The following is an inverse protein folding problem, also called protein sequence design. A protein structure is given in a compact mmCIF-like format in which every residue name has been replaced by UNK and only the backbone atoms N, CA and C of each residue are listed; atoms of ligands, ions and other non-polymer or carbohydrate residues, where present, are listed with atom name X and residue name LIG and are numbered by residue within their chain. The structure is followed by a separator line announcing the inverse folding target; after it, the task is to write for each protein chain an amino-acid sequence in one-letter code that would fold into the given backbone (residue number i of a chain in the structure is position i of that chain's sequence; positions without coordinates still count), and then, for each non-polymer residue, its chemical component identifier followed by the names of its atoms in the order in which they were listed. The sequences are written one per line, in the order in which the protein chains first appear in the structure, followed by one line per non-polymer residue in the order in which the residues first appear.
data_IF_636834261946
#
_entry.id   IF_636834261946
#
_cell.length_a   1.000
_cell.length_b   1.000
_cell.length_c   1.000
_cell.angle_alpha   90.00
_cell.angle_beta   90.00
_cell.angle_gamma   90.00
#
_symmetry.space_group_name_H-M   'P 1'
#
loop_
_entity.id
_entity.type
_entity.pdbx_description
1 polymer ?
#
# COMPACT_ATOMS: atom_id res chain seq x y z
N UNK A 1 -9.53 5.58 -3.36
CA UNK A 1 -8.25 5.55 -2.68
C UNK A 1 -7.85 6.74 -1.74
N UNK A 2 -7.54 7.03 -0.63
CA UNK A 2 -7.81 8.57 -0.17
C UNK A 2 -6.05 8.68 -0.01
N UNK A 3 -5.90 10.23 -1.03
CA UNK A 3 -4.35 10.52 -0.63
C UNK A 3 -4.51 11.80 0.13
N UNK A 4 -3.53 11.66 1.16
CA UNK A 4 -3.10 13.06 1.96
C UNK A 4 -1.67 13.12 1.86
N UNK A 5 -1.22 14.78 1.89
CA UNK A 5 0.13 14.64 2.00
C UNK A 5 0.24 15.55 2.91
N UNK A 6 1.64 15.40 3.52
CA UNK A 6 2.21 15.97 4.49
C UNK A 6 4.01 16.41 4.99
N UNK A 7 4.37 17.42 4.89
CA UNK A 7 5.90 17.70 4.84
C UNK A 7 6.24 16.56 6.01
N UNK A 8 6.28 16.80 7.30
CA UNK A 8 6.91 16.29 8.29
C UNK A 8 6.48 15.91 9.25
N UNK A 9 4.98 15.55 9.77
CA UNK A 9 4.06 15.04 10.31
C UNK A 9 3.16 14.20 9.59
N UNK A 10 2.28 13.25 10.53
CA UNK A 10 1.48 12.60 9.93
C UNK A 10 0.30 12.85 9.05
N UNK A 11 -0.53 12.73 8.20
CA UNK A 11 -1.19 13.78 7.23
C UNK A 11 -2.70 13.55 8.00
N UNK A 12 -3.55 15.05 8.37
CA UNK A 12 -4.23 14.95 9.82
C UNK A 12 -5.87 15.15 8.60
N UNK A 13 -5.70 15.09 7.24
CA UNK A 13 -6.96 15.66 6.52
C UNK A 13 -6.41 14.81 4.78
N UNK A 14 -7.93 14.45 4.70
CA UNK A 14 -7.75 13.73 3.06
C UNK A 14 -7.54 14.81 2.00
N UNK A 15 -6.67 15.29 1.60
CA UNK A 15 -6.58 16.27 -0.05
C UNK A 15 -7.56 15.43 -1.19
N UNK A 16 -7.20 14.60 -1.85
CA UNK A 16 -7.91 13.88 -2.70
C UNK A 16 -8.67 12.13 -2.20
N UNK A 17 -9.99 12.31 -3.05
CA UNK A 17 -10.29 11.01 -3.05
C UNK A 17 -9.73 10.33 -4.23
N UNK A 18 -9.14 9.48 -4.85
CA UNK A 18 -9.16 8.67 -5.89
C UNK A 18 -10.24 7.74 -6.37
N UNK A 19 -11.34 7.86 -7.61
CA UNK A 19 -12.51 7.09 -7.57
C UNK A 19 -12.06 6.44 -9.56
N UNK A 20 -10.79 5.77 -9.06
CA UNK A 20 -10.51 4.77 -9.72
C UNK A 20 -9.95 3.38 -9.12
N UNK A 21 -10.90 2.17 -9.62
CA UNK A 21 -9.98 0.70 -8.90
C UNK A 21 -8.80 0.59 -9.99
N UNK A 22 -8.93 0.54 -11.44
CA UNK A 22 -7.62 0.78 -12.05
C UNK A 22 -6.41 0.68 -11.36
N UNK A 23 -6.50 2.83 -11.35
CA UNK A 23 -5.37 3.63 -10.47
C UNK A 23 -5.27 2.76 -9.29
N UNK A 24 -6.21 2.42 -8.49
CA UNK A 24 -5.85 1.93 -7.35
C UNK A 24 -5.25 0.59 -7.04
N UNK A 25 -5.54 -0.04 -8.35
CA UNK A 25 -4.89 -1.52 -8.56
C UNK A 25 -3.30 -1.49 -8.74
N UNK A 26 -3.04 -0.52 -9.93
CA UNK A 26 -1.75 -0.58 -10.46
C UNK A 26 -0.88 0.17 -9.34
N UNK A 27 -1.27 0.89 -8.39
CA UNK A 27 -0.55 1.78 -7.21
C UNK A 27 -0.23 0.46 -5.96
N UNK A 28 -1.46 -0.50 -6.13
CA UNK A 28 -0.89 -2.20 -5.13
C UNK A 28 -0.03 -2.76 -6.03
N UNK A 29 -0.03 -3.03 -7.13
CA UNK A 29 1.14 -4.02 -7.95
C UNK A 29 2.09 -3.25 -7.84
N UNK A 30 2.44 -2.12 -7.67
CA UNK A 30 3.97 -1.33 -7.74
C UNK A 30 4.44 -1.78 -6.22
N UNK A 31 3.79 -2.32 -5.57
CA UNK A 31 4.44 -2.58 -3.99
C UNK A 31 4.71 -4.48 -4.08
N UNK A 32 3.52 -4.96 -4.35
CA UNK A 32 2.99 -6.32 -3.77
C UNK A 32 2.32 -7.02 -4.97
N UNK A 33 2.83 -6.73 -6.66
CA UNK A 33 2.86 -7.45 -7.73
C UNK A 33 3.83 -8.22 -7.92
N UNK A 34 4.07 -8.31 -9.06
CA UNK A 34 5.40 -9.15 -10.02
C UNK A 34 6.85 -8.61 -9.65
N UNK A 35 6.69 -7.53 -9.98
CA UNK A 35 8.38 -6.74 -9.91
C UNK A 35 8.07 -5.47 -8.70
N UNK A 36 7.85 -5.92 -7.39
CA UNK A 36 7.63 -5.01 -6.79
C UNK A 36 8.77 -3.89 -6.27
N UNK A 37 8.45 -2.84 -6.41
CA UNK A 37 9.36 -1.34 -5.93
C UNK A 37 10.64 -1.54 -4.95
N UNK A 38 9.48 -2.30 -3.82
CA UNK A 38 9.88 -2.87 -2.82
C UNK A 38 9.59 -4.40 -2.33
N UNK A 39 11.23 -4.91 -2.57
CA UNK A 39 11.27 -6.63 -2.38
C UNK A 39 10.83 -6.98 -0.84
N UNK A 40 11.47 -6.20 -0.43
CA UNK A 40 11.48 -6.73 1.52
C UNK A 40 10.71 -6.38 1.93
N UNK A 41 9.57 -5.17 0.96
CA UNK A 41 7.89 -5.24 2.02
C UNK A 41 7.29 -5.90 1.60
N UNK A 42 7.34 -6.42 0.11
CA UNK A 42 6.42 -8.02 -0.15
C UNK A 42 6.84 -8.82 0.61
N UNK A 43 7.92 -9.16 0.99
CA UNK A 43 8.74 -10.87 1.55
C UNK A 43 7.81 -10.50 3.13
N UNK A 44 7.85 -8.84 3.87
CA UNK A 44 7.84 -9.30 5.45
C UNK A 44 6.06 -9.24 5.56
N UNK A 45 4.85 -8.51 4.69
CA UNK A 45 4.20 -8.57 4.59
C UNK A 45 3.58 -10.15 4.58
N UNK A 46 4.18 -10.67 3.30
CA UNK A 46 3.58 -11.98 3.26
C UNK A 46 3.76 -13.25 4.38
N UNK A 47 4.91 -12.80 5.11
CA UNK A 47 5.71 -13.85 5.84
C UNK A 47 4.50 -13.29 7.42
N UNK A 48 3.70 -12.09 7.69
CA UNK A 48 2.91 -11.90 8.77
C UNK A 48 1.63 -12.39 8.51
N UNK A 49 1.26 -12.09 7.31
CA UNK A 49 0.06 -12.89 6.83
C UNK A 49 0.06 -14.31 7.14
N UNK A 50 1.09 -15.02 6.72
CA UNK A 50 1.05 -16.44 6.81
C UNK A 50 0.86 -16.55 8.22
N UNK A 51 1.77 -15.92 9.36
CA UNK A 51 1.77 -16.28 10.58
C UNK A 51 0.32 -15.67 11.29
N UNK A 52 -0.34 -14.61 10.51
CA UNK A 52 -2.02 -14.83 10.66
C UNK A 52 -2.90 -15.28 10.72
N UNK A 53 -2.39 -16.55 9.61
CA UNK A 53 -3.39 -16.98 8.64
C UNK A 53 -3.37 -18.26 9.20
N UNK A 54 -2.20 -18.59 9.44
CA UNK A 54 -1.49 -20.43 10.03
C UNK A 54 -2.00 -20.50 11.60
N UNK A 55 -2.82 -19.43 12.20
CA UNK A 55 -3.30 -19.06 13.70
C UNK A 55 -4.88 -20.10 13.78
#
# INVERSE_FOLDING_TARGET
MLVSVSTDQGPSQVDVEVKSATVNYALYDGFFGSSPVSPTLRSSTAQLLEAILTK
#
